data_IF_216351301954
#
_entry.id   IF_216351301954
#
_cell.length_a   1.000
_cell.length_b   1.000
_cell.length_c   1.000
_cell.angle_alpha   90.00
_cell.angle_beta   90.00
_cell.angle_gamma   90.00
#
_symmetry.space_group_name_H-M   'P 1'
#
loop_
_entity.id
_entity.type
_entity.pdbx_description
1 polymer ?
#
# COMPACT_ATOMS: atom_id res chain seq x y z
N UNK A 1 24.16 -3.19 -24.28
CA UNK A 1 22.16 -3.76 -23.67
C UNK A 1 21.91 -3.97 -22.80
N UNK A 2 20.93 -3.66 -21.87
CA UNK A 2 20.39 -4.44 -20.78
C UNK A 2 18.94 -5.36 -21.49
N UNK A 3 19.50 -6.93 -21.02
CA UNK A 3 18.39 -7.68 -21.57
C UNK A 3 17.21 -7.48 -21.25
N UNK A 4 15.75 -7.43 -21.91
CA UNK A 4 14.98 -7.55 -21.73
C UNK A 4 14.18 -8.86 -21.72
N UNK A 5 13.26 -9.42 -20.82
CA UNK A 5 12.95 -10.55 -21.04
C UNK A 5 11.68 -10.89 -20.82
N UNK A 6 10.46 -11.12 -21.31
CA UNK A 6 8.82 -11.18 -20.82
C UNK A 6 8.41 -12.22 -20.94
N UNK A 7 8.29 -13.40 -19.31
CA UNK A 7 8.45 -14.62 -19.16
C UNK A 7 6.62 -14.80 -19.12
N UNK A 8 6.32 -15.58 -20.06
CA UNK A 8 5.05 -15.61 -20.07
C UNK A 8 4.29 -16.84 -18.79
N UNK A 9 5.39 -17.52 -18.20
CA UNK A 9 5.29 -18.84 -17.04
C UNK A 9 5.86 -18.22 -15.37
N UNK A 10 5.15 -18.60 -14.60
CA UNK A 10 5.73 -17.88 -13.33
C UNK A 10 6.86 -18.35 -13.22
N UNK A 11 7.18 -19.75 -13.03
CA UNK A 11 8.43 -20.80 -13.08
C UNK A 11 9.31 -20.02 -13.73
N UNK A 12 9.10 -19.99 -14.61
CA UNK A 12 10.10 -19.34 -16.09
C UNK A 12 10.89 -17.76 -15.25
N UNK A 13 10.05 -17.27 -14.62
CA UNK A 13 10.36 -15.69 -14.22
C UNK A 13 11.26 -16.28 -12.77
N UNK A 14 10.55 -16.80 -12.06
CA UNK A 14 11.58 -17.72 -10.62
C UNK A 14 12.81 -18.27 -11.44
N UNK A 15 12.84 -18.91 -12.11
CA UNK A 15 14.05 -19.46 -12.97
C UNK A 15 15.10 -18.27 -13.13
N UNK A 16 14.90 -17.47 -13.89
CA UNK A 16 15.88 -16.08 -14.35
C UNK A 16 16.42 -15.24 -12.97
N UNK A 17 15.46 -15.59 -11.97
CA UNK A 17 15.47 -14.41 -10.93
C UNK A 17 16.13 -15.30 -10.02
N UNK A 18 16.61 -16.62 -10.26
CA UNK A 18 17.29 -17.52 -9.32
C UNK A 18 18.86 -17.82 -10.24
N UNK A 19 18.83 -17.51 -11.30
CA UNK A 19 20.21 -17.45 -12.42
C UNK A 19 20.45 -15.86 -11.99
N UNK A 20 20.38 -14.89 -12.12
CA UNK A 20 20.63 -13.41 -11.91
C UNK A 20 19.65 -12.43 -11.53
N UNK A 21 20.39 -11.16 -10.96
CA UNK A 21 19.14 -10.46 -10.17
C UNK A 21 18.60 -9.42 -11.38
N UNK A 22 17.57 -9.37 -11.58
CA UNK A 22 16.75 -8.76 -12.63
C UNK A 22 16.36 -7.25 -11.55
N UNK A 23 15.97 -6.48 -12.19
CA UNK A 23 14.73 -5.32 -12.45
C UNK A 23 13.09 -5.90 -12.85
N UNK A 24 12.68 -6.06 -11.41
CA UNK A 24 11.14 -6.40 -11.88
C UNK A 24 10.15 -4.99 -12.53
N UNK A 25 9.56 -5.73 -13.64
CA UNK A 25 8.49 -4.25 -14.08
C UNK A 25 7.09 -5.11 -14.68
N UNK A 26 6.14 -4.67 -13.22
CA UNK A 26 4.58 -4.91 -13.36
C UNK A 26 4.33 -3.42 -14.23
N UNK A 27 3.31 -2.80 -13.79
CA UNK A 27 3.03 -1.48 -14.53
C UNK A 27 4.03 -0.39 -14.83
N UNK A 28 5.40 -0.41 -14.47
CA UNK A 28 6.37 0.73 -14.72
C UNK A 28 5.93 1.95 -14.70
N UNK A 29 5.15 1.92 -13.96
CA UNK A 29 4.76 3.20 -13.41
C UNK A 29 5.36 4.38 -12.30
N UNK A 30 6.16 3.81 -11.40
CA UNK A 30 7.70 4.61 -10.90
C UNK A 30 9.08 4.22 -11.77
N UNK A 31 8.99 2.93 -12.37
CA UNK A 31 10.44 2.46 -13.27
C UNK A 31 10.90 3.40 -14.24
N UNK A 32 9.63 3.94 -15.31
CA UNK A 32 9.95 4.83 -16.13
C UNK A 32 10.44 6.14 -15.98
N UNK A 33 9.90 6.66 -15.06
CA UNK A 33 10.19 7.98 -14.71
C UNK A 33 10.97 8.39 -13.74
N UNK A 34 11.50 7.39 -13.05
CA UNK A 34 12.83 6.98 -12.61
C UNK A 34 14.52 6.79 -13.50
N UNK A 35 13.94 6.30 -14.45
CA UNK A 35 15.00 6.17 -15.37
C UNK A 35 15.24 7.33 -16.15
N UNK A 36 14.14 7.75 -16.69
CA UNK A 36 13.95 9.23 -17.61
C UNK A 36 14.55 10.30 -16.61
N UNK A 37 14.59 10.71 -15.40
CA UNK A 37 15.09 11.22 -14.64
C UNK A 37 16.25 11.35 -14.15
N UNK A 38 16.89 10.02 -14.29
CA UNK A 38 18.72 9.57 -14.38
C UNK A 38 19.33 10.55 -15.30
N UNK A 39 18.57 10.26 -16.69
CA UNK A 39 19.36 10.49 -17.72
C UNK A 39 19.22 12.46 -18.22
N UNK A 40 18.09 13.12 -17.63
CA UNK A 40 18.01 14.11 -18.05
C UNK A 40 17.04 14.18 -19.77
N UNK A 41 16.35 14.94 -19.97
CA UNK A 41 15.18 15.36 -21.06
C UNK A 41 16.18 15.39 -22.30
N UNK A 42 16.48 15.17 -22.94
CA UNK A 42 16.96 14.69 -24.92
C UNK A 42 17.87 13.99 -24.36
N UNK A 43 18.61 13.39 -23.79
CA UNK A 43 19.70 12.60 -24.11
C UNK A 43 19.32 10.89 -24.91
N UNK A 44 19.63 10.64 -26.13
CA UNK A 44 19.63 9.13 -26.33
C UNK A 44 20.12 8.41 -26.05
N UNK A 45 19.70 7.41 -25.60
CA UNK A 45 20.60 5.91 -24.87
C UNK A 45 20.98 6.01 -23.80
N UNK A 46 20.36 5.43 -22.91
CA UNK A 46 20.94 4.90 -21.83
C UNK A 46 21.48 3.42 -21.71
N UNK A 47 22.17 2.68 -22.63
CA UNK A 47 23.21 1.85 -21.61
C UNK A 47 23.90 2.12 -20.33
N UNK A 48 23.59 2.33 -19.12
CA UNK A 48 24.60 2.76 -18.22
C UNK A 48 25.35 1.44 -17.83
N UNK A 49 26.41 0.98 -17.86
CA UNK A 49 27.53 -0.28 -17.37
C UNK A 49 26.70 -0.87 -15.85
N UNK A 50 26.47 -1.90 -15.79
CA UNK A 50 25.68 -1.96 -14.78
C UNK A 50 24.32 -2.09 -14.03
N UNK A 51 23.72 -1.46 -15.24
CA UNK A 51 21.64 -2.00 -14.85
C UNK A 51 21.63 -3.69 -15.25
N UNK A 52 21.06 -3.92 -14.01
CA UNK A 52 20.57 -5.46 -14.16
C UNK A 52 19.55 -5.82 -15.45
N UNK A 53 19.58 -6.74 -15.90
CA UNK A 53 18.51 -7.30 -16.88
C UNK A 53 16.82 -6.59 -16.65
N UNK A 54 15.95 -6.59 -16.97
CA UNK A 54 14.31 -6.14 -16.81
C UNK A 54 13.78 -7.52 -16.89
N UNK A 55 13.14 -7.92 -15.98
CA UNK A 55 12.35 -8.94 -16.36
C UNK A 55 10.82 -8.28 -16.21
N UNK A 56 10.30 -8.48 -17.46
CA UNK A 56 8.92 -7.95 -17.43
C UNK A 56 7.89 -8.93 -17.34
N UNK A 57 7.18 -8.77 -16.08
CA UNK A 57 5.99 -9.97 -15.57
C UNK A 57 4.63 -9.73 -16.01
N UNK A 58 4.49 -8.73 -16.98
CA UNK A 58 2.99 -8.62 -17.24
C UNK A 58 2.35 -9.56 -17.89
N UNK A 59 3.07 -10.74 -18.52
CA UNK A 59 2.76 -11.88 -19.43
C UNK A 59 2.38 -12.65 -18.90
N UNK A 60 2.40 -12.83 -17.18
CA UNK A 60 2.10 -13.75 -16.07
C UNK A 60 0.81 -13.83 -15.83
N UNK A 61 -0.15 -13.90 -16.70
CA UNK A 61 -2.19 -14.38 -16.31
C UNK A 61 -1.98 -14.72 -14.86
N UNK A 62 -1.30 -15.99 -14.32
CA UNK A 62 -1.15 -16.08 -12.83
C UNK A 62 -1.57 -14.83 -11.69
N UNK A 63 -0.48 -14.13 -11.96
CA UNK A 63 -0.72 -13.21 -11.64
C UNK A 63 -1.44 -11.50 -11.59
N UNK A 64 -2.30 -11.69 -12.25
CA UNK A 64 -3.41 -11.14 -12.65
C UNK A 64 -5.24 -11.40 -11.56
N UNK A 65 -4.97 -11.64 -10.77
CA UNK A 65 -6.12 -11.95 -10.17
C UNK A 65 -6.48 -11.69 -8.68
N UNK A 66 -8.22 -11.25 -7.95
CA UNK A 66 -8.55 -11.19 -7.11
C UNK A 66 -9.48 -12.09 -6.38
N UNK A 67 -9.05 -13.40 -5.75
CA UNK A 67 -9.48 -14.03 -5.33
C UNK A 67 -10.12 -14.47 -4.01
N UNK A 68 -11.24 -14.89 -3.73
CA UNK A 68 -11.86 -14.73 -2.22
C UNK A 68 -12.06 -15.98 -1.59
N UNK A 69 -11.82 -16.07 -0.79
CA UNK A 69 -11.62 -17.13 0.12
C UNK A 69 -12.90 -16.69 1.56
N UNK A 70 -12.89 -17.99 2.17
CA UNK A 70 -14.11 -17.88 3.37
C UNK A 70 -12.97 -17.10 4.54
N UNK A 71 -11.99 -16.89 4.57
CA UNK A 71 -10.70 -16.58 5.61
C UNK A 71 -9.82 -15.42 4.82
N UNK A 72 -10.15 -15.26 3.59
CA UNK A 72 -8.97 -14.24 3.18
C UNK A 72 -9.43 -13.89 1.92
N UNK A 73 -9.05 -12.66 1.44
CA UNK A 73 -8.92 -12.21 -0.09
C UNK A 73 -7.42 -12.22 -0.24
N UNK A 74 -7.35 -12.95 -1.36
CA UNK A 74 -5.24 -13.42 -2.49
C UNK A 74 -5.68 -12.02 -3.84
N UNK A 75 -4.34 -10.98 -3.60
CA UNK A 75 -4.60 -10.38 -4.80
C UNK A 75 -3.48 -10.52 -5.67
N UNK A 76 -3.11 -10.89 -6.95
CA UNK A 76 -1.91 -11.12 -7.39
C UNK A 76 -1.23 -10.00 -7.72
N UNK A 77 0.03 -9.92 -8.16
CA UNK A 77 0.88 -8.73 -8.27
C UNK A 77 0.54 -8.04 -9.27
N UNK A 78 -0.19 -8.29 -10.27
CA UNK A 78 -0.45 -7.48 -11.79
C UNK A 78 -2.22 -6.85 -11.50
N UNK A 79 -2.80 -6.97 -10.37
CA UNK A 79 -3.70 -6.51 -9.82
C UNK A 79 -3.48 -4.70 -10.12
N UNK A 80 -4.16 -3.92 -10.59
CA UNK A 80 -3.78 -2.49 -10.96
C UNK A 80 -5.04 -1.87 -9.73
N UNK A 81 -4.59 -0.44 -9.68
CA UNK A 81 -5.46 0.40 -8.86
C UNK A 81 -6.83 0.27 -9.36
N UNK A 82 -7.27 0.27 -10.73
CA UNK A 82 -8.60 -0.03 -11.65
C UNK A 82 -9.33 -0.75 -10.97
N UNK A 83 -8.64 -2.02 -11.15
CA UNK A 83 -8.89 -3.30 -10.89
C UNK A 83 -9.57 -3.20 -9.42
N UNK A 84 -8.22 -2.65 -8.55
CA UNK A 84 -9.13 -3.15 -7.10
C UNK A 84 -10.38 -1.97 -6.87
N UNK A 85 -10.56 -0.92 -7.50
CA UNK A 85 -11.70 -0.07 -7.44
C UNK A 85 -12.98 -0.28 -7.89
N UNK A 86 -12.81 -1.37 -8.95
CA UNK A 86 -14.25 -2.33 -9.50
C UNK A 86 -14.26 -3.47 -8.95
N UNK A 87 -13.54 -3.95 -8.16
CA UNK A 87 -13.42 -5.05 -7.53
C UNK A 87 -15.11 -5.10 -6.47
N UNK A 88 -15.60 -6.36 -7.12
CA UNK A 88 -16.84 -6.87 -6.19
C UNK A 88 -16.42 -7.29 -4.68
N UNK A 89 -15.59 -6.31 -3.62
CA UNK A 89 -15.02 -6.43 -2.24
C UNK A 89 -15.79 -6.04 -1.30
N UNK A 90 -16.31 -6.53 0.06
CA UNK A 90 -16.93 -5.63 1.06
C UNK A 90 -16.75 -4.54 1.34
N UNK A 91 -17.53 -4.24 2.58
CA UNK A 91 -16.97 -2.65 2.81
C UNK A 91 -16.14 -2.30 3.07
N UNK A 92 -15.09 -3.53 4.17
CA UNK A 92 -13.43 -3.58 4.91
C UNK A 92 -13.01 -3.46 4.31
N UNK A 93 -13.02 -3.38 2.63
CA UNK A 93 -12.05 -2.97 1.31
C UNK A 93 -11.97 -1.53 0.83
N UNK A 94 -13.00 -0.89 1.46
CA UNK A 94 -13.57 0.39 1.13
C UNK A 94 -11.95 1.67 1.21
N UNK A 95 -11.16 1.26 2.20
CA UNK A 95 -10.30 2.16 2.42
C UNK A 95 -9.31 1.77 1.66
N UNK A 96 -9.11 0.75 1.05
CA UNK A 96 -8.31 0.65 -0.35
C UNK A 96 -9.15 0.81 -1.36
N UNK A 97 -9.86 0.65 -1.83
CA UNK A 97 -10.81 1.44 -3.10
C UNK A 97 -10.69 2.90 -3.27
N UNK A 98 -10.67 3.50 -2.16
CA UNK A 98 -10.45 5.26 -1.60
C UNK A 98 -8.83 5.58 -2.01
N UNK A 99 -7.99 4.96 -1.21
CA UNK A 99 -6.30 4.77 -1.49
C UNK A 99 -6.32 5.13 -3.15
N UNK A 100 -6.83 3.81 -3.70
CA UNK A 100 -6.55 3.43 -4.96
C UNK A 100 -7.04 4.61 -5.94
N UNK A 101 -8.56 5.33 -5.79
CA UNK A 101 -8.25 6.55 -6.04
C UNK A 101 -7.79 7.80 -6.65
N UNK A 102 -7.27 7.61 -5.09
CA UNK A 102 -6.16 9.02 -5.26
C UNK A 102 -4.89 8.76 -5.54
N UNK A 103 -4.39 7.69 -5.85
CA UNK A 103 -3.16 6.87 -6.82
C UNK A 103 -2.91 7.70 -8.06
N UNK A 104 -2.57 8.78 -8.11
CA UNK A 104 -1.92 9.44 -9.73
C UNK A 104 -3.14 9.84 -10.06
N UNK A 105 -3.28 9.73 -11.57
CA UNK A 105 -4.58 9.95 -12.66
C UNK A 105 -4.93 8.43 -13.48
N UNK A 106 -5.81 8.76 -14.03
CA UNK A 106 -6.93 7.08 -14.26
C UNK A 106 -5.48 6.42 -15.41
N UNK A 107 -4.47 7.00 -15.95
CA UNK A 107 -3.46 6.35 -16.61
C UNK A 107 -2.58 5.51 -15.79
N UNK A 108 -2.29 6.10 -14.69
CA UNK A 108 -1.36 5.59 -13.80
C UNK A 108 -2.29 4.55 -12.84
N UNK A 109 -3.59 4.49 -12.67
CA UNK A 109 -4.60 3.47 -11.94
C UNK A 109 -4.84 2.64 -12.96
N UNK A 110 -4.53 2.53 -14.21
CA UNK A 110 -4.71 1.49 -15.18
C UNK A 110 -3.64 0.62 -15.66
N UNK A 111 -2.30 1.06 -14.96
CA UNK A 111 -1.18 0.28 -15.40
C UNK A 111 -0.23 0.15 -14.20
N UNK A 112 -0.43 0.71 -12.89
CA UNK A 112 0.26 0.74 -11.41
C UNK A 112 -0.19 -0.52 -10.77
N UNK A 113 0.20 -1.07 -10.32
CA UNK A 113 -0.37 -2.35 -9.60
C UNK A 113 -0.05 -2.45 -7.96
N UNK A 114 -1.31 -2.43 -6.98
CA UNK A 114 -0.90 -2.86 -5.97
C UNK A 114 0.11 -3.04 -5.02
N UNK A 115 0.52 -4.26 -5.46
CA UNK A 115 1.94 -4.70 -5.19
C UNK A 115 3.04 -3.88 -5.70
N UNK A 116 3.57 -3.51 -6.84
CA UNK A 116 4.11 -2.45 -7.47
C UNK A 116 4.57 -1.20 -6.74
N UNK A 117 3.45 -0.55 -6.02
CA UNK A 117 3.01 0.18 -4.85
C UNK A 117 4.15 0.24 -3.86
N UNK A 118 3.83 -1.65 -3.04
CA UNK A 118 4.12 -2.10 -1.67
C UNK A 118 5.87 -2.08 -2.09
N UNK A 119 6.23 -2.78 -3.29
CA UNK A 119 7.75 -2.81 -3.70
C UNK A 119 8.50 -1.55 -3.99
N UNK A 120 8.18 -0.57 -4.56
CA UNK A 120 8.59 0.57 -4.76
C UNK A 120 8.36 1.37 -3.28
N UNK A 121 8.21 1.16 -2.12
CA UNK A 121 8.28 1.37 -1.10
C UNK A 121 8.83 2.75 -0.72
N UNK A 122 7.73 3.65 -1.26
CA UNK A 122 7.78 5.26 -0.63
C UNK A 122 6.89 5.34 0.18
N UNK A 123 7.99 6.81 1.08
CA UNK A 123 7.09 6.75 2.17
C UNK A 123 5.59 6.92 2.00
N UNK A 124 5.79 8.25 1.17
CA UNK A 124 4.12 8.29 0.43
C UNK A 124 3.22 7.46 -0.78
N UNK A 125 3.73 6.33 0.08
CA UNK A 125 2.68 5.14 -1.32
C UNK A 125 1.19 4.69 -0.23
N UNK A 126 0.01 5.88 -0.81
CA UNK A 126 -0.97 5.77 -0.50
C UNK A 126 -1.79 4.55 -0.16
N UNK A 127 -1.35 3.43 -0.96
CA UNK A 127 -1.78 1.60 -0.58
C UNK A 127 -1.01 1.15 0.47
N UNK A 128 -0.28 1.64 1.07
CA UNK A 128 0.79 0.78 2.57
C UNK A 128 -0.46 1.52 3.26
N UNK A 129 -0.64 2.11 4.07
CA UNK A 129 -1.74 2.76 4.97
C UNK A 129 -2.48 1.68 5.11
N UNK A 130 -3.32 2.20 3.89
CA UNK A 130 -4.91 0.78 3.72
C UNK A 130 -4.40 -0.50 3.63
N UNK A 131 -3.37 -1.04 3.14
CA UNK A 131 -3.52 -2.69 3.38
C UNK A 131 -2.79 -2.96 4.65
N UNK A 132 -2.03 -1.87 5.63
CA UNK A 132 -1.44 -2.19 7.01
C UNK A 132 -3.03 -2.57 7.41
N UNK A 133 -3.83 -1.37 7.56
CA UNK A 133 -5.36 -1.42 8.39
C UNK A 133 -6.32 -2.79 8.08
N UNK A 134 -5.53 -3.51 6.83
CA UNK A 134 -6.44 -4.75 6.50
C UNK A 134 -5.62 -5.90 6.94
N UNK A 135 -4.27 -6.09 7.83
CA UNK A 135 -3.71 -7.11 8.50
C UNK A 135 -2.69 -8.00 6.92
N UNK A 136 -2.72 -6.98 6.03
CA UNK A 136 -2.38 -7.52 4.90
C UNK A 136 -0.97 -8.19 4.91
N UNK A 137 -0.42 -9.69 4.21
CA UNK A 137 0.58 -10.04 4.02
C UNK A 137 0.95 -9.98 2.56
N UNK A 138 2.35 -10.48 2.61
CA UNK A 138 2.75 -10.17 1.06
C UNK A 138 3.63 -11.66 0.92
N UNK A 139 3.14 -12.75 -0.03
CA UNK A 139 3.72 -13.86 -0.33
C UNK A 139 4.87 -13.38 -1.26
N UNK A 140 6.09 -14.30 -1.10
CA UNK A 140 6.96 -13.86 -1.81
C UNK A 140 7.51 -15.60 -2.25
N UNK A 141 7.56 -15.58 -3.58
CA UNK A 141 7.92 -16.78 -4.15
C UNK A 141 9.35 -16.72 -4.58
N UNK A 142 10.02 -17.66 -4.54
CA UNK A 142 11.45 -17.96 -5.30
C UNK A 142 11.18 -19.65 -5.62
N UNK A 143 12.03 -20.15 -6.67
CA UNK A 143 12.32 -21.32 -6.53
C UNK A 143 12.47 -22.47 -6.06
N UNK A 144 11.41 -23.24 -5.38
CA UNK A 144 11.29 -24.24 -4.83
C UNK A 144 11.07 -23.72 -3.59
N UNK A 145 10.23 -22.72 -3.39
CA UNK A 145 9.68 -22.22 -2.07
C UNK A 145 9.14 -20.76 -1.59
N UNK A 146 8.02 -21.13 -1.15
CA UNK A 146 7.81 -19.30 -0.90
C UNK A 146 7.59 -19.06 0.72
N UNK A 147 7.13 -18.12 0.82
CA UNK A 147 7.37 -17.63 2.13
C UNK A 147 5.93 -16.00 2.26
N UNK A 148 5.29 -16.16 3.14
CA UNK A 148 4.49 -15.06 3.65
C UNK A 148 5.14 -14.30 4.87
N UNK A 149 4.92 -12.79 4.39
CA UNK A 149 5.51 -11.58 5.33
C UNK A 149 4.23 -10.87 5.93
N UNK A 150 4.33 -10.30 7.04
CA UNK A 150 3.17 -9.13 7.10
C UNK A 150 3.76 -8.06 6.73
N UNK A 151 2.79 -7.28 5.89
CA UNK A 151 3.47 -6.15 5.45
C UNK A 151 4.30 -5.17 6.09
N UNK A 152 4.03 -4.99 7.38
CA UNK A 152 4.66 -4.22 8.12
C UNK A 152 6.49 -4.60 8.66
N UNK A 153 6.53 -5.89 8.74
CA UNK A 153 7.92 -6.18 7.89
C UNK A 153 8.15 -6.19 6.78
N UNK A 154 7.54 -6.15 5.95
CA UNK A 154 8.06 -6.26 4.19
C UNK A 154 8.67 -4.81 4.02
N UNK A 155 7.85 -3.56 4.49
CA UNK A 155 8.48 -2.48 4.11
C UNK A 155 9.46 -1.82 5.35
N UNK A 156 10.97 -2.38 5.26
CA UNK A 156 12.09 -1.67 6.18
C UNK A 156 12.93 -0.56 6.39
N UNK A 157 12.13 0.47 4.95
CA UNK A 157 12.61 1.75 4.90
C UNK A 157 12.32 2.41 3.97
N UNK A 158 12.27 3.75 3.64
CA UNK A 158 12.20 4.67 2.48
C UNK A 158 13.06 3.37 1.22
N UNK A 159 11.85 3.52 0.29
CA UNK A 159 12.65 2.62 -0.88
C UNK A 159 13.36 1.31 -0.49
N UNK A 160 12.99 0.36 0.50
CA UNK A 160 13.88 -0.69 1.10
C UNK A 160 12.56 -1.37 1.24
N UNK A 161 12.86 -2.66 1.32
CA UNK A 161 11.98 -3.84 1.93
C UNK A 161 12.97 -4.76 1.75
N UNK A 162 11.96 -5.96 2.68
CA UNK A 162 12.66 -7.20 2.71
C UNK A 162 12.82 -8.36 1.76
N UNK A 163 12.69 -8.03 0.42
CA UNK A 163 12.66 -8.84 -1.05
C UNK A 163 14.30 -9.39 -1.18
N UNK A 164 14.11 -10.34 -1.14
CA UNK A 164 15.34 -10.65 -1.61
C UNK A 164 15.63 -10.87 -3.21
N UNK A 165 16.93 -10.58 -3.81
CA UNK A 165 17.12 -10.69 -5.59
C UNK A 165 16.32 -11.94 -6.41
N UNK A 166 16.66 -13.25 -5.86
CA UNK A 166 16.07 -14.11 -6.24
C UNK A 166 14.72 -14.41 -5.76
N UNK A 167 13.65 -13.69 -5.29
CA UNK A 167 12.54 -13.65 -5.09
C UNK A 167 11.51 -12.49 -5.68
N UNK A 168 10.18 -13.09 -6.29
CA UNK A 168 9.17 -11.86 -6.65
C UNK A 168 7.83 -12.33 -5.62
N UNK A 169 7.81 -11.43 -5.31
CA UNK A 169 6.02 -10.64 -4.81
C UNK A 169 5.11 -11.13 -5.31
N UNK A 170 4.45 -11.81 -5.41
CA UNK A 170 3.33 -12.73 -6.55
C UNK A 170 1.84 -12.61 -5.77
N UNK A 171 2.01 -12.13 -4.42
CA UNK A 171 0.43 -12.40 -4.10
C UNK A 171 -0.04 -11.11 -2.94
N UNK A 172 -0.67 -10.73 -2.81
CA UNK A 172 -0.96 -9.13 -1.20
C UNK A 172 -2.29 -10.66 -0.69
N UNK A 173 -2.06 -10.77 0.70
CA UNK A 173 -2.88 -11.89 0.92
C UNK A 173 -3.44 -10.92 2.30
N UNK A 174 -4.92 -10.95 2.51
CA UNK A 174 -5.34 -9.64 3.04
C UNK A 174 -6.58 -11.02 3.80
N UNK A 175 -6.27 -10.96 5.19
CA UNK A 175 -7.49 -11.62 6.61
C UNK A 175 -8.51 -11.13 6.34
N UNK A 176 -9.79 -11.85 5.93
CA UNK A 176 -11.13 -11.53 5.98
C UNK A 176 -11.52 -11.05 7.40
N UNK A 177 -11.87 -9.99 7.58
CA UNK A 177 -12.04 -9.47 9.08
C UNK A 177 -13.61 -10.05 9.56
N UNK A 178 -14.04 -9.41 10.85
CA UNK A 178 -15.60 -9.93 11.40
C UNK A 178 -16.34 -9.23 10.29
N UNK A 179 -17.49 -10.00 9.94
CA UNK A 179 -18.65 -9.81 9.01
C UNK A 179 -18.88 -8.30 10.17
N UNK A 180 -19.31 -7.36 8.98
CA UNK A 180 -19.58 -6.08 9.30
C UNK A 180 -18.62 -4.77 9.73
N UNK A 181 -17.22 -5.77 9.65
CA UNK A 181 -16.11 -4.56 9.53
C UNK A 181 -16.22 -4.06 8.56
N UNK A 182 -15.55 -2.24 8.64
CA UNK A 182 -15.72 -1.56 7.78
C UNK A 182 -13.96 -0.49 7.58
N UNK A 183 -13.66 -0.24 6.69
CA UNK A 183 -12.85 0.81 6.42
C UNK A 183 -12.37 2.10 5.65
N UNK A 184 -12.02 2.77 6.01
CA UNK A 184 -11.47 4.47 5.28
C UNK A 184 -10.23 4.79 5.24
N UNK A 185 -9.96 5.27 4.18
CA UNK A 185 -9.11 6.15 3.73
C UNK A 185 -8.98 7.41 3.39
N UNK A 186 -8.31 8.53 4.21
CA UNK A 186 -8.30 9.88 3.81
C UNK A 186 -7.02 10.42 3.83
N UNK A 187 -6.44 11.78 2.70
CA UNK A 187 -5.35 12.09 2.41
C UNK A 187 -5.34 13.86 2.56
N UNK A 188 -4.66 14.01 3.18
CA UNK A 188 -4.04 15.38 2.64
C UNK A 188 -3.12 15.73 1.53
N UNK A 189 -3.47 16.10 1.14
CA UNK A 189 -2.04 16.82 0.24
C UNK A 189 -2.34 18.32 -0.09
N UNK A 190 -1.31 19.35 -0.67
CA UNK A 190 -1.47 20.51 -1.37
C UNK A 190 -2.56 21.08 -2.07
N UNK A 191 -3.27 20.18 -2.93
CA UNK A 191 -4.24 19.83 -3.54
C UNK A 191 -4.98 18.69 -3.46
N UNK A 192 -6.33 18.62 -4.01
CA UNK A 192 -7.49 17.76 -4.28
C UNK A 192 -6.31 16.52 -4.89
N UNK A 193 -5.92 16.58 -6.08
CA UNK A 193 -6.02 15.51 -7.05
C UNK A 193 -4.42 15.51 -7.30
N UNK A 194 -3.66 14.26 -7.65
CA UNK A 194 -2.44 14.18 -8.78
C UNK A 194 -1.74 15.03 -7.96
N UNK A 195 -1.31 14.44 -6.10
CA UNK A 195 -0.25 15.14 -5.78
C UNK A 195 0.16 14.25 -4.50
N UNK A 196 1.35 14.58 -4.08
CA UNK A 196 1.84 13.47 -3.36
C UNK A 196 1.35 14.19 -1.59
N UNK A 197 1.27 12.75 -0.95
CA UNK A 197 0.54 12.72 0.84
C UNK A 197 1.61 14.00 1.39
N UNK A 198 1.24 14.93 2.07
CA UNK A 198 1.64 15.44 3.53
C UNK A 198 1.15 14.51 4.43
N UNK A 199 -0.19 13.80 4.83
CA UNK A 199 -0.29 13.13 5.39
C UNK A 199 -1.29 12.44 5.24
N UNK A 200 -1.61 10.89 5.25
CA UNK A 200 -3.13 9.90 4.88
C UNK A 200 -2.98 8.81 5.93
N UNK A 201 -4.64 8.73 6.27
CA UNK A 201 -4.40 7.85 7.41
C UNK A 201 -5.38 6.41 6.30
N UNK A 202 -5.49 5.40 7.09
CA UNK A 202 -6.01 4.25 6.87
C UNK A 202 -6.39 3.83 8.22
N UNK A 203 -8.27 3.52 8.39
CA UNK A 203 -8.93 3.29 9.73
C UNK A 203 -10.13 1.78 9.26
N UNK A 204 -10.19 0.68 10.46
CA UNK A 204 -10.58 0.00 10.28
C UNK A 204 -11.30 -0.35 11.54
N UNK A 205 -12.40 -0.56 11.35
CA UNK A 205 -12.94 -1.02 13.00
C UNK A 205 -13.84 -2.43 12.81
N UNK A 206 -13.49 -3.16 13.57
CA UNK A 206 -14.79 -4.22 14.03
C UNK A 206 -15.62 -3.81 14.64
N UNK A 207 -17.17 -3.67 14.63
CA UNK A 207 -17.99 -3.52 15.60
C UNK A 207 -19.23 -5.12 16.15
N UNK A 208 -19.31 -5.31 17.35
CA UNK A 208 -20.20 -6.36 17.77
C UNK A 208 -20.47 -6.18 18.97
N UNK A 209 -21.79 -6.46 19.33
CA UNK A 209 -22.41 -5.66 20.59
C UNK A 209 -22.68 -4.10 21.06
N UNK A 210 -22.35 -3.21 19.69
CA UNK A 210 -22.08 -2.18 20.09
C UNK A 210 -21.03 -1.83 20.67
N UNK A 211 -19.76 -2.26 20.10
CA UNK A 211 -18.71 -2.43 21.28
C UNK A 211 -17.56 -2.81 19.93
N UNK A 212 -16.68 -1.85 19.48
CA UNK A 212 -15.56 -2.09 19.21
C UNK A 212 -14.41 -3.35 19.59
N UNK A 213 -14.41 -4.17 18.63
CA UNK A 213 -13.68 -5.56 19.19
C UNK A 213 -12.48 -5.70 18.28
N UNK A 214 -12.21 -4.44 17.25
CA UNK A 214 -10.87 -4.31 16.43
C UNK A 214 -10.61 -2.70 16.04
N UNK A 215 -9.62 -2.56 16.28
CA UNK A 215 -9.30 -0.83 15.65
C UNK A 215 -8.24 -1.32 14.75
N UNK A 216 -8.09 -0.55 14.09
CA UNK A 216 -6.67 -1.04 12.81
C UNK A 216 -6.44 0.55 12.37
N UNK A 217 -5.23 1.27 12.47
CA UNK A 217 -5.53 2.34 11.84
C UNK A 217 -3.85 3.13 11.82
N UNK A 218 -3.42 3.02 10.52
CA UNK A 218 -2.43 3.20 9.68
C UNK A 218 -2.05 4.58 9.17
N UNK A 219 -0.60 5.06 9.53
CA UNK A 219 -0.24 6.37 9.32
C UNK A 219 0.42 6.50 8.16
N UNK A 220 0.56 7.41 6.67
CA UNK A 220 1.57 7.38 6.12
C UNK A 220 1.80 9.04 5.93
N UNK A 221 3.32 8.81 5.50
CA UNK A 221 3.50 10.19 4.96
C UNK A 221 4.49 10.96 5.86
N UNK A 222 4.04 10.32 7.05
CA UNK A 222 4.63 10.99 8.85
C UNK A 222 5.76 10.16 8.97
N UNK A 223 6.28 8.93 8.41
CA UNK A 223 7.98 8.46 9.03
C UNK A 223 8.26 7.91 7.86
N UNK A 224 9.77 7.17 7.85
CA UNK A 224 10.19 6.84 7.05
C UNK A 224 9.38 5.28 6.43
N UNK A 225 8.72 4.79 7.39
CA UNK A 225 7.31 3.42 6.59
C UNK A 225 6.48 4.18 7.43
N UNK A 226 5.08 3.98 6.48
CA UNK A 226 3.88 4.03 7.98
C UNK A 226 3.47 3.25 8.63
N UNK A 227 2.82 3.64 9.78
CA UNK A 227 3.24 3.27 10.98
C UNK A 227 1.87 2.75 11.64
N UNK A 228 1.56 1.74 12.30
CA UNK A 228 0.46 1.50 12.92
C UNK A 228 0.24 2.15 14.31
N UNK A 229 -1.04 2.94 14.78
CA UNK A 229 -1.48 3.50 15.77
C UNK A 229 -1.68 2.68 17.13
N UNK A 230 -0.91 1.24 17.36
CA UNK A 230 -1.18 0.70 17.90
C UNK A 230 -1.74 0.16 19.48
N UNK A 231 -0.72 1.80 20.64
CA UNK A 231 -1.53 2.54 21.34
C UNK A 231 -3.07 2.82 21.26
N UNK A 232 -3.26 3.47 20.03
CA UNK A 232 -5.03 4.39 20.04
C UNK A 232 -5.75 2.95 19.87
N UNK A 233 -5.29 1.98 18.88
CA UNK A 233 -6.36 0.91 19.03
C UNK A 233 -6.40 -0.06 19.96
N UNK A 234 -5.34 0.01 20.64
CA UNK A 234 -5.44 -1.05 22.20
C UNK A 234 -6.77 -0.34 22.88
N UNK A 235 -6.55 1.01 23.22
CA UNK A 235 -7.16 2.21 24.00
C UNK A 235 -8.93 2.11 23.44
N UNK A 236 -8.99 1.72 22.04
CA UNK A 236 -10.70 1.84 21.77
C UNK A 236 -11.01 0.53 21.33
N UNK A 237 -10.21 -0.55 22.00
CA UNK A 237 -11.03 -1.89 22.15
C UNK A 237 -12.06 -1.53 23.58
N UNK A 238 -12.94 -2.47 23.32
CA UNK A 238 -14.09 -2.33 24.02
C UNK A 238 -15.30 -1.21 24.23
N UNK A 239 -14.64 -0.08 23.78
CA UNK A 239 -15.27 1.43 23.97
C UNK A 239 -16.29 1.07 22.89
N UNK A 240 -17.35 2.46 23.04
CA UNK A 240 -18.55 2.70 22.21
C UNK A 240 -18.04 3.32 20.96
N UNK A 241 -18.36 2.98 19.65
CA UNK A 241 -18.26 3.94 18.47
C UNK A 241 -17.76 5.00 18.19
N UNK A 242 -18.91 5.59 19.10
CA UNK A 242 -19.48 6.75 18.81
C UNK A 242 -18.03 7.86 19.97
N UNK A 243 -18.03 7.09 20.88
CA UNK A 243 -16.57 7.75 21.82
C UNK A 243 -15.17 7.92 21.00
N UNK A 244 -14.91 7.12 19.97
CA UNK A 244 -13.60 6.69 19.30
C UNK A 244 -13.44 7.81 18.61
N UNK A 245 -13.96 9.06 18.13
CA UNK A 245 -13.16 10.35 17.68
C UNK A 245 -12.51 11.04 18.87
N UNK A 246 -13.22 11.15 19.92
CA UNK A 246 -13.03 11.50 21.37
C UNK A 246 -11.54 11.25 21.88
N UNK A 247 -11.59 9.94 21.77
CA UNK A 247 -10.67 9.49 22.24
C UNK A 247 -9.08 9.29 21.69
N UNK A 248 -8.81 10.10 20.38
CA UNK A 248 -7.91 10.28 19.82
C UNK A 248 -6.81 11.39 20.56
N UNK A 249 -5.52 11.13 21.36
CA UNK A 249 -4.95 11.68 22.32
C UNK A 249 -3.39 11.91 21.21
N UNK A 250 -2.76 12.97 21.34
CA UNK A 250 -1.43 13.59 21.07
C UNK A 250 -0.68 12.16 21.29
N UNK A 251 -0.47 11.46 22.21
CA UNK A 251 0.39 10.52 22.60
C UNK A 251 0.44 9.20 21.83
N UNK A 252 -0.79 9.42 21.53
CA UNK A 252 -0.58 8.10 20.01
C UNK A 252 0.45 8.26 18.85
N UNK A 253 0.68 9.23 18.59
CA UNK A 253 1.52 9.48 17.73
C UNK A 253 2.76 10.05 17.73
N UNK A 254 2.89 9.34 19.01
CA UNK A 254 4.58 9.17 19.39
C UNK A 254 5.77 8.32 18.90
N UNK A 255 4.75 7.09 18.15
CA UNK A 255 5.72 6.28 17.04
C UNK A 255 5.93 6.81 16.03
N UNK A 256 5.57 8.13 15.47
CA UNK A 256 5.42 8.82 14.42
C UNK A 256 6.66 9.56 14.59
N UNK A 257 7.60 9.66 13.06
CA UNK A 257 8.70 10.22 12.55
C UNK A 257 8.79 11.63 11.34
N UNK A 258 7.78 12.32 12.07
CA UNK A 258 7.82 13.26 10.62
C UNK A 258 8.75 13.60 10.12
N UNK A 259 9.36 14.26 9.56
CA UNK A 259 10.41 15.29 8.29
C UNK A 259 9.51 16.53 7.78
N UNK A 260 10.18 17.22 7.95
CA UNK A 260 10.52 18.99 7.00
C UNK A 260 10.77 18.55 6.21
N UNK A 261 10.05 19.09 4.95
CA UNK A 261 10.63 18.98 3.59
C UNK A 261 9.77 19.82 2.66
N UNK A 262 9.80 20.36 1.76
CA UNK A 262 9.10 21.38 0.46
C UNK A 262 7.73 20.83 0.97
N UNK A 263 6.98 20.06 1.09
CA UNK A 263 5.97 20.20 1.00
C UNK A 263 5.11 20.35 2.67
N UNK A 264 5.76 19.99 3.55
CA UNK A 264 5.08 20.30 4.76
C UNK A 264 6.05 20.47 6.28
N UNK A 265 6.28 20.91 6.78
CA UNK A 265 6.89 20.92 8.70
C UNK A 265 6.63 19.54 9.40
N UNK A 266 7.27 19.10 9.82
CA UNK A 266 7.05 17.66 10.78
C UNK A 266 5.83 17.81 11.90
N UNK A 267 5.97 18.95 12.07
CA UNK A 267 4.56 19.73 13.03
C UNK A 267 3.30 19.48 11.93
N UNK A 268 3.19 20.25 11.03
CA UNK A 268 2.17 19.93 10.65
C UNK A 268 1.80 18.65 9.80
N UNK A 269 2.73 17.43 9.22
CA UNK A 269 2.32 16.56 9.07
C UNK A 269 1.36 15.89 10.74
N UNK A 270 2.04 15.98 11.69
CA UNK A 270 1.72 15.42 12.61
C UNK A 270 0.20 15.62 13.45
N UNK A 271 0.42 17.36 13.21
CA UNK A 271 -1.50 18.01 12.92
C UNK A 271 -2.17 16.85 12.26
N UNK A 272 -1.94 17.25 11.22
CA UNK A 272 -2.60 16.58 9.86
C UNK A 272 -3.26 15.24 10.14
N UNK A 273 -2.31 14.56 10.57
CA UNK A 273 -2.61 13.10 10.99
C UNK A 273 -2.93 12.75 11.95
N UNK A 274 -3.01 13.94 13.36
CA UNK A 274 -4.24 13.29 14.06
C UNK A 274 -5.51 14.04 13.75
N UNK A 275 -5.84 15.17 12.70
CA UNK A 275 -7.05 15.67 12.31
C UNK A 275 -7.71 14.34 11.71
N UNK A 276 -6.80 14.17 10.50
CA UNK A 276 -7.28 12.52 9.61
C UNK A 276 -7.56 11.74 10.52
N UNK A 277 -6.91 11.26 11.32
CA UNK A 277 -7.56 9.86 12.67
C UNK A 277 -9.06 10.07 12.71
N UNK A 278 -9.51 11.56 13.55
CA UNK A 278 -10.32 12.06 14.20
C UNK A 278 -11.47 12.03 13.08
N UNK A 279 -11.24 12.17 11.98
CA UNK A 279 -12.10 12.16 10.84
C UNK A 279 -12.80 10.96 10.37
N UNK A 280 -11.58 10.00 10.04
CA UNK A 280 -11.78 8.51 9.80
C UNK A 280 -12.40 7.88 10.77
N UNK A 281 -12.48 8.37 11.79
CA UNK A 281 -12.80 7.58 12.60
C UNK A 281 -14.49 7.64 12.81
N UNK A 282 -14.46 8.45 12.96
CA UNK A 282 -16.00 9.78 12.53
C UNK A 282 -16.38 9.05 11.20
N UNK A 283 -15.83 9.17 10.36
CA UNK A 283 -16.69 8.67 8.90
C UNK A 283 -17.19 7.64 9.31
N UNK A 284 -16.55 6.30 10.24
CA UNK A 284 -16.70 5.02 10.44
C UNK A 284 -17.82 4.67 11.17
N UNK A 285 -17.84 5.43 11.97
CA UNK A 285 -19.10 5.26 13.11
C UNK A 285 -20.60 6.20 12.25
N UNK A 286 -20.15 6.91 11.67
CA UNK A 286 -21.74 7.75 10.78
C UNK A 286 -22.15 6.85 9.69
N UNK A 287 -21.04 6.25 9.34
CA UNK A 287 -21.58 5.44 7.74
C UNK A 287 -21.40 6.14 6.62
N UNK A 288 -20.74 7.29 6.39
CA UNK A 288 -20.63 8.15 6.14
C UNK A 288 -19.29 7.55 4.64
N UNK A 289 -18.80 6.87 4.35
CA UNK A 289 -17.40 6.38 3.68
C UNK A 289 -18.05 5.85 2.93
N UNK A 290 -18.93 6.22 2.01
CA UNK A 290 -19.47 5.60 0.53
C UNK A 290 -19.79 6.60 0.08
N UNK A 291 -20.15 8.04 0.31
CA UNK A 291 -20.37 9.08 -0.46
C UNK A 291 -19.31 9.90 -1.16
N UNK A 292 -18.76 9.82 -1.90
CA UNK A 292 -17.87 11.23 -2.81
C UNK A 292 -17.40 10.77 -3.79
#
# INVERSE_FOLDING_TARGET
MSAYRRPAGLNDALGRLSAEPHRIIAGGTDVFPAAAAAVGWGRPGIDHPGRAPILDITAIEALSHIRRFPDRVEIGALVTWTEAIESDLPAWFDGVRQAAREVGGRQIQNRGTLAGNLCNASPAADGVPALLALDARVRLRRRGGSRDVPLESFITGNRRTCLRPEELMTTIVIPSPAPGARSTFLKLGARRYLVISIAMVAAGLEVRDGRIRGARIAVGACSEVARRLTRLEARLEGTRPEDAPGGVREEDFASLSPLNDVRASAAYRRHGARVLVTRALGALVHGEGAAR
#
